data_IF_842364946215
#
_entry.id   IF_842364946215
#
_cell.length_a   1.000
_cell.length_b   1.000
_cell.length_c   1.000
_cell.angle_alpha   90.00
_cell.angle_beta   90.00
_cell.angle_gamma   90.00
#
_symmetry.space_group_name_H-M   'P 1'
#
loop_
_entity.id
_entity.type
_entity.pdbx_description
1 polymer ?
#
# COMPACT_ATOMS: atom_id res chain seq x y z
N UNK A 1 4.01 11.38 46.90
CA UNK A 1 3.36 9.86 46.26
C UNK A 1 2.51 10.43 45.22
N UNK A 2 3.32 10.31 44.07
CA UNK A 2 2.65 10.51 42.68
C UNK A 2 2.32 9.21 41.63
N UNK A 3 0.74 9.23 41.78
CA UNK A 3 0.44 8.26 40.51
C UNK A 3 -0.16 9.24 39.36
N UNK A 4 0.36 8.56 38.58
CA UNK A 4 0.43 8.79 37.24
C UNK A 4 0.05 7.41 36.44
N UNK A 5 -1.11 7.16 36.37
CA UNK A 5 -1.56 6.02 36.03
C UNK A 5 -1.47 5.98 34.38
N UNK A 6 -1.37 4.34 33.64
CA UNK A 6 -1.51 4.05 32.63
C UNK A 6 -0.76 4.36 31.43
N UNK A 7 -0.27 4.01 30.11
CA UNK A 7 -0.24 3.81 29.21
C UNK A 7 -1.29 3.52 28.34
N UNK A 8 -1.48 4.12 27.53
CA UNK A 8 -2.88 3.79 26.72
C UNK A 8 -2.16 2.96 25.35
N UNK A 9 -2.51 1.98 25.61
CA UNK A 9 -2.56 0.52 24.47
C UNK A 9 -2.04 0.99 23.44
N UNK A 10 -0.54 0.47 23.16
CA UNK A 10 -0.37 0.37 21.48
C UNK A 10 -1.64 -0.86 21.10
N UNK A 11 -2.16 0.27 19.96
CA UNK A 11 -3.14 -0.30 19.14
C UNK A 11 -2.27 -1.78 18.06
N UNK A 12 -2.29 -2.77 18.19
CA UNK A 12 -1.36 -3.64 18.09
C UNK A 12 -2.45 -4.11 16.64
N UNK A 13 -1.74 -3.62 15.43
CA UNK A 13 -1.76 -3.91 13.92
C UNK A 13 -1.69 -5.51 13.87
N UNK A 14 -3.75 -6.21 13.80
CA UNK A 14 -3.40 -7.57 13.29
C UNK A 14 -2.27 -7.84 11.97
N UNK A 15 -1.42 -8.46 12.07
CA UNK A 15 -1.01 -8.69 10.83
C UNK A 15 -1.72 -9.19 9.66
N UNK A 16 -2.03 -9.12 8.48
CA UNK A 16 -2.62 -9.68 7.53
C UNK A 16 -3.06 -11.35 8.26
N UNK A 17 -4.64 -11.00 8.41
CA UNK A 17 -4.84 -12.68 7.97
C UNK A 17 -3.96 -13.54 6.79
N UNK A 18 -3.50 -14.40 6.54
CA UNK A 18 -3.13 -15.40 5.98
C UNK A 18 -4.36 -15.93 5.33
N UNK A 19 -5.35 -15.24 4.36
CA UNK A 19 -5.88 -15.91 3.72
C UNK A 19 -6.79 -15.06 2.37
N UNK A 20 -6.24 -13.52 1.91
CA UNK A 20 -7.39 -13.11 1.29
C UNK A 20 -6.29 -12.90 0.12
N UNK A 21 -5.95 -13.78 -0.91
CA UNK A 21 -5.11 -13.47 -1.77
C UNK A 21 -6.25 -12.86 -3.47
N UNK A 22 -6.09 -12.14 -3.68
CA UNK A 22 -6.46 -11.24 -4.59
C UNK A 22 -6.02 -10.01 -5.33
N UNK A 23 -6.36 -9.96 -7.06
CA UNK A 23 -5.94 -8.26 -7.15
C UNK A 23 -6.38 -7.14 -6.56
N UNK A 24 -5.81 -6.16 -6.48
CA UNK A 24 -5.84 -4.73 -5.88
C UNK A 24 -7.44 -4.63 -6.55
N UNK A 25 -8.22 -3.95 -5.63
CA UNK A 25 -9.71 -3.18 -5.91
C UNK A 25 -9.74 -1.80 -6.39
N UNK A 26 -8.42 -0.98 -5.81
CA UNK A 26 -8.15 0.48 -5.53
C UNK A 26 -7.06 0.41 -5.57
N UNK A 27 -6.92 1.56 -6.60
CA UNK A 27 -5.45 2.62 -6.52
C UNK A 27 -5.76 3.63 -5.73
N UNK A 28 -5.28 4.21 -4.85
CA UNK A 28 -4.81 5.92 -4.61
C UNK A 28 -3.72 6.54 -5.43
N UNK A 29 -4.10 7.44 -6.33
CA UNK A 29 -2.84 7.89 -6.68
C UNK A 29 -2.57 9.51 -6.11
N UNK A 30 -3.37 9.53 -4.88
CA UNK A 30 -2.84 10.87 -3.60
C UNK A 30 -1.65 10.60 -3.34
N UNK A 31 -1.27 11.89 -3.30
CA UNK A 31 0.07 11.97 -2.47
C UNK A 31 -0.06 11.84 -0.84
N UNK A 32 1.23 11.51 -0.30
CA UNK A 32 1.26 11.83 1.38
C UNK A 32 0.50 13.05 1.83
N UNK A 33 0.12 12.97 3.21
CA UNK A 33 -0.48 14.28 3.54
C UNK A 33 -1.88 14.92 2.75
N UNK A 34 -2.87 13.87 1.99
CA UNK A 34 -3.27 14.26 1.77
C UNK A 34 -4.71 13.46 1.88
N UNK A 35 -4.96 12.86 3.26
CA UNK A 35 -5.54 12.24 3.77
C UNK A 35 -5.68 10.87 3.51
N UNK A 36 -4.60 10.00 2.89
CA UNK A 36 -4.34 9.49 2.68
C UNK A 36 -4.37 8.15 4.06
N UNK A 37 -4.33 8.48 5.00
CA UNK A 37 -4.29 7.91 6.38
C UNK A 37 -5.70 7.30 6.65
N UNK A 38 -6.73 8.61 6.62
CA UNK A 38 -7.94 8.42 6.62
C UNK A 38 -8.82 7.52 5.73
N UNK A 39 -8.28 7.49 4.11
CA UNK A 39 -8.72 6.84 3.33
C UNK A 39 -8.23 5.65 3.52
N UNK A 40 -7.25 5.04 3.83
CA UNK A 40 -6.69 3.63 4.40
C UNK A 40 -7.85 3.30 5.60
N UNK A 41 -8.04 4.49 6.11
CA UNK A 41 -9.08 3.39 7.39
C UNK A 41 -10.59 3.28 6.83
N UNK A 42 -10.96 4.01 5.57
CA UNK A 42 -12.27 3.90 5.02
C UNK A 42 -12.20 2.61 4.02
N UNK A 43 -11.31 2.83 3.82
CA UNK A 43 -11.33 1.26 2.55
C UNK A 43 -11.18 -0.18 3.34
N UNK A 44 -10.23 -0.02 4.23
CA UNK A 44 -10.03 -1.14 4.91
C UNK A 44 -11.79 -1.33 5.97
N UNK A 45 -12.56 -0.48 6.45
CA UNK A 45 -14.21 -0.61 6.55
C UNK A 45 -14.34 -1.29 5.73
N UNK A 46 -14.63 -0.48 4.80
CA UNK A 46 -15.99 -0.80 3.50
C UNK A 46 -15.50 -2.31 2.52
N UNK A 47 -14.21 -2.32 2.28
CA UNK A 47 -13.81 -3.61 2.04
C UNK A 47 -13.66 -5.29 2.51
N UNK A 48 -13.22 -4.94 4.28
CA UNK A 48 -12.90 -5.64 5.17
C UNK A 48 -11.81 -6.06 4.95
N UNK A 49 -10.65 -5.41 4.31
CA UNK A 49 -9.70 -6.14 3.94
C UNK A 49 -8.47 -5.03 3.99
N UNK A 50 -6.75 -5.69 4.31
CA UNK A 50 -5.66 -4.69 4.24
C UNK A 50 -5.67 -3.99 3.05
N UNK A 51 -5.07 -2.57 3.13
CA UNK A 51 -5.37 -1.58 2.56
C UNK A 51 -3.75 -1.11 2.60
N UNK A 52 -2.59 -1.35 1.43
CA UNK A 52 -1.33 -1.00 1.85
C UNK A 52 -1.17 0.61 2.02
N UNK A 53 -0.06 0.96 2.40
CA UNK A 53 -0.16 2.74 2.80
C UNK A 53 1.51 2.48 3.29
N UNK A 54 2.15 3.74 3.30
CA UNK A 54 4.07 3.96 3.76
C UNK A 54 4.23 3.38 4.76
N UNK A 55 3.37 3.24 6.13
CA UNK A 55 3.26 2.86 7.56
C UNK A 55 3.71 1.31 7.48
N UNK A 56 2.68 0.84 6.33
CA UNK A 56 3.25 -0.74 5.96
C UNK A 56 4.63 -1.19 5.55
N UNK A 57 5.41 -0.44 4.71
CA UNK A 57 6.41 -0.12 4.20
C UNK A 57 7.57 -0.17 5.46
N UNK A 58 7.19 1.16 6.31
CA UNK A 58 8.28 1.44 7.33
C UNK A 58 8.30 0.38 8.19
N UNK A 59 6.87 -0.23 8.66
CA UNK A 59 7.16 -1.03 10.24
C UNK A 59 6.88 -2.23 9.89
N UNK A 60 6.38 -2.96 9.02
CA UNK A 60 6.27 -4.15 8.82
C UNK A 60 6.76 -5.34 7.49
N UNK A 61 7.20 -4.28 6.15
CA UNK A 61 7.66 -4.78 5.20
C UNK A 61 8.97 -3.98 5.29
N UNK A 62 9.75 -4.35 5.88
CA UNK A 62 11.13 -3.33 5.44
C UNK A 62 12.00 -4.06 4.30
N UNK A 63 11.88 -5.27 4.04
CA UNK A 63 12.52 -5.97 2.95
C UNK A 63 11.53 -5.41 1.31
N UNK A 64 10.03 -5.08 1.32
CA UNK A 64 9.87 -4.28 0.38
C UNK A 64 10.19 -2.72 -0.34
N UNK A 65 11.22 -2.20 0.80
CA UNK A 65 12.22 -1.41 0.18
C UNK A 65 12.93 -1.33 -0.66
N UNK A 66 13.48 -2.74 -1.17
CA UNK A 66 14.49 -3.73 -2.34
C UNK A 66 13.53 -3.44 -3.41
N UNK A 67 12.31 -4.22 -2.74
CA UNK A 67 11.27 -4.05 -4.21
C UNK A 67 11.10 -2.95 -4.89
N UNK A 68 10.71 -2.28 -4.03
CA UNK A 68 10.53 -0.81 -4.58
C UNK A 68 11.60 0.33 -5.01
N UNK A 69 12.66 0.20 -4.66
CA UNK A 69 14.07 0.44 -5.40
C UNK A 69 14.16 -0.15 -6.84
N UNK A 70 13.95 -1.28 -6.75
CA UNK A 70 13.33 -2.24 -7.93
C UNK A 70 12.61 -1.78 -9.26
N UNK A 71 11.40 -1.46 -8.99
CA UNK A 71 10.64 -0.85 -9.79
C UNK A 71 11.16 0.50 -10.02
N UNK A 72 11.82 0.93 -9.10
CA UNK A 72 12.18 2.48 -9.69
C UNK A 72 12.99 1.98 -10.95
N UNK A 73 13.93 1.47 -10.42
CA UNK A 73 15.55 1.02 -11.65
C UNK A 73 14.51 0.45 -13.24
N UNK A 74 13.71 -0.31 -12.87
CA UNK A 74 13.23 -1.18 -13.82
C UNK A 74 12.05 0.17 -14.74
N UNK A 75 11.54 1.21 -14.02
CA UNK A 75 10.75 2.29 -14.88
C UNK A 75 11.34 2.93 -15.36
N UNK A 76 12.75 3.66 -14.91
CA UNK A 76 13.63 4.09 -14.98
C UNK A 76 14.14 4.26 -16.87
N UNK A 77 14.71 2.56 -16.69
CA UNK A 77 15.48 2.05 -17.73
C UNK A 77 14.33 1.89 -19.05
N UNK A 78 13.07 1.72 -18.80
CA UNK A 78 11.96 1.37 -19.71
C UNK A 78 11.61 2.39 -20.67
N UNK A 79 12.04 1.96 -22.05
CA UNK A 79 11.35 3.39 -22.85
C UNK A 79 10.22 3.83 -22.72
N UNK A 80 9.13 3.07 -22.38
CA UNK A 80 7.65 3.24 -22.25
C UNK A 80 6.91 3.20 -20.84
N UNK A 81 8.19 3.43 -19.71
CA UNK A 81 7.61 3.40 -18.53
C UNK A 81 7.10 2.01 -17.94
N UNK A 82 6.82 0.99 -18.82
CA UNK A 82 6.07 -0.48 -18.59
C UNK A 82 7.37 -1.64 -18.52
N UNK A 83 6.43 -2.14 -17.01
CA UNK A 83 7.56 -2.72 -16.34
C UNK A 83 6.93 -4.11 -16.03
N UNK A 84 7.26 -5.63 -16.06
CA UNK A 84 6.96 -6.83 -15.69
C UNK A 84 6.12 -6.32 -14.22
N UNK A 85 4.66 -6.98 -14.09
CA UNK A 85 3.93 -6.73 -12.91
C UNK A 85 4.25 -8.07 -11.62
N UNK A 86 4.92 -8.93 -12.05
CA UNK A 86 5.54 -9.27 -10.53
C UNK A 86 5.61 -8.79 -9.48
N UNK A 87 6.56 -8.05 -9.51
CA UNK A 87 7.34 -7.13 -8.55
C UNK A 87 5.91 -6.46 -7.69
N UNK A 88 4.93 -6.44 -8.49
CA UNK A 88 3.88 -5.59 -7.42
C UNK A 88 2.86 -6.81 -7.51
N UNK A 89 3.15 -7.60 -7.97
CA UNK A 89 2.07 -8.88 -7.27
C UNK A 89 3.01 -9.61 -5.97
N UNK A 90 3.95 -9.27 -5.77
CA UNK A 90 4.77 -9.33 -4.69
C UNK A 90 4.58 -8.82 -3.19
N UNK A 91 4.52 -7.24 -3.92
CA UNK A 91 4.59 -5.98 -2.78
C UNK A 91 2.97 -6.41 -2.20
N UNK A 92 2.13 -6.52 -3.17
CA UNK A 92 0.81 -6.72 -2.93
C UNK A 92 0.17 -7.44 -2.54
N UNK A 93 0.70 -8.56 -2.08
CA UNK A 93 0.47 -9.77 -1.48
C UNK A 93 -0.26 -9.76 -0.48
N UNK A 94 -1.32 -10.17 -0.13
CA UNK A 94 -2.20 -9.88 1.22
C UNK A 94 -3.56 -8.84 0.80
N UNK A 95 -2.88 -7.68 0.42
CA UNK A 95 -3.66 -5.87 0.01
C UNK A 95 -4.46 -6.07 -1.07
N UNK A 96 -5.62 -5.21 -0.30
CA UNK A 96 -6.68 -5.50 -1.41
C UNK A 96 -7.05 -3.83 -2.27
N UNK A 97 -6.31 -2.96 -1.78
CA UNK A 97 -5.74 -1.30 -1.26
C UNK A 97 -4.64 -0.88 -1.76
N UNK A 98 -4.41 -0.31 -2.68
CA UNK A 98 -2.96 0.62 -2.56
C UNK A 98 -3.75 2.31 -2.04
N UNK A 99 -2.55 2.58 -1.13
CA UNK A 99 -2.48 4.44 -1.43
C UNK A 99 -1.29 4.87 -0.30
N UNK A 100 -1.07 6.39 -0.25
CA UNK A 100 0.30 6.63 -0.37
C UNK A 100 1.29 6.61 -1.05
N UNK A 101 2.56 6.90 -0.63
CA UNK A 101 3.79 6.42 -1.17
C UNK A 101 4.38 4.98 -0.68
N UNK A 102 5.01 4.45 -1.20
CA UNK A 102 5.69 4.72 -2.94
C UNK A 102 4.25 4.46 -3.95
N UNK A 103 3.42 3.69 -3.36
CA UNK A 103 2.76 3.48 -4.25
C UNK A 103 1.81 4.31 -5.45
N UNK A 104 1.53 5.69 -4.84
CA UNK A 104 1.15 6.37 -5.69
C UNK A 104 2.01 6.80 -6.70
N UNK A 105 3.35 7.17 -6.49
CA UNK A 105 4.54 7.33 -7.69
C UNK A 105 4.30 6.52 -8.86
N UNK A 106 3.51 5.16 -8.54
CA UNK A 106 3.42 4.42 -9.59
C UNK A 106 2.19 3.86 -10.33
N UNK A 107 1.32 5.13 -9.81
CA UNK A 107 -0.60 4.65 -9.80
C UNK A 107 -0.36 3.79 -11.82
N UNK A 108 0.21 4.12 -12.92
CA UNK A 108 -0.14 4.26 -14.72
C UNK A 108 0.51 2.75 -14.53
N UNK A 109 1.74 2.17 -13.93
CA UNK A 109 1.99 1.05 -13.76
C UNK A 109 1.41 -0.06 -12.99
N UNK A 110 0.25 0.22 -11.85
CA UNK A 110 -0.38 -0.32 -11.31
C UNK A 110 -1.73 -0.16 -12.15
N UNK A 111 -2.33 0.44 -12.83
CA UNK A 111 -3.29 1.01 -13.49
C UNK A 111 -3.19 -0.96 -14.86
N UNK A 112 -1.71 -0.84 -15.25
CA UNK A 112 -1.97 -2.11 -16.60
C UNK A 112 -1.73 -3.49 -15.61
N UNK A 113 -1.19 -3.25 -14.20
CA UNK A 113 -0.83 -4.74 -13.64
C UNK A 113 -2.33 -5.06 -13.17
N UNK A 114 -3.17 -4.65 -12.67
CA UNK A 114 -4.45 -4.42 -12.20
C UNK A 114 -5.38 -3.79 -13.13
N UNK A 115 -6.04 -3.52 -14.17
CA UNK A 115 -6.89 -3.36 -15.29
C UNK A 115 -8.31 -3.17 -14.78
N UNK A 116 -8.51 -3.91 -13.79
CA UNK A 116 -9.88 -3.86 -13.25
C UNK A 116 -10.15 -2.98 -12.10
N UNK A 117 -8.81 -2.72 -11.58
CA UNK A 117 -8.97 -1.49 -10.28
C UNK A 117 -9.54 -0.24 -10.40
N UNK A 118 -10.46 0.29 -9.50
CA UNK A 118 -10.39 1.60 -9.68
C UNK A 118 -9.57 2.52 -8.78
N UNK A 119 -9.39 3.70 -9.80
CA UNK A 119 -8.43 4.43 -9.34
C UNK A 119 -9.32 5.54 -9.00
N UNK A 120 -8.99 6.45 -7.50
CA UNK A 120 -8.84 7.60 -6.90
C UNK A 120 -7.85 8.15 -6.64
N UNK A 121 -8.27 9.99 -6.99
CA UNK A 121 -7.38 11.01 -6.89
C UNK A 121 -7.88 11.97 -6.32
N UNK A 122 -7.10 12.71 -5.36
CA UNK A 122 -7.22 13.64 -4.55
C UNK A 122 -7.38 14.74 -4.94
#
# INVERSE_FOLDING_TARGET
MVHTTSGDSMVNAEQPRVGNSGPLLVIGAGFGRTGTKSLKTALEIIYGQPCYHMFELLMHHKDHSRKWIEVDRLVSESKDGKIDPRLFYEIFAGYRCTVDFPSCSYYPQLMQAYPDAKVSGS
#
